data_IF_948698811475
#
_entry.id   IF_948698811475
#
_cell.length_a   1.000
_cell.length_b   1.000
_cell.length_c   1.000
_cell.angle_alpha   90.00
_cell.angle_beta   90.00
_cell.angle_gamma   90.00
#
_symmetry.space_group_name_H-M   'P 1'
#
loop_
_entity.id
_entity.type
_entity.pdbx_description
1 polymer ?
#
# COMPACT_ATOMS: atom_id res chain seq x y z
N UNK A 1 12.68 15.40 5.14
CA UNK A 1 14.08 14.91 4.69
C UNK A 1 13.67 14.05 3.36
N UNK A 2 14.27 14.29 2.38
CA UNK A 2 13.92 13.07 1.43
C UNK A 2 15.37 12.96 0.74
N UNK A 3 15.58 11.75 0.57
CA UNK A 3 17.01 11.12 -0.10
C UNK A 3 16.22 10.30 -1.69
N UNK A 4 17.37 10.67 -2.46
CA UNK A 4 16.75 10.17 -3.86
C UNK A 4 18.33 9.62 -4.57
N UNK A 5 18.24 8.64 -4.61
CA UNK A 5 19.51 8.10 -5.30
C UNK A 5 18.89 7.24 -6.98
N UNK A 6 19.83 7.39 -8.03
CA UNK A 6 19.82 6.91 -9.42
C UNK A 6 20.66 6.20 -10.28
N UNK A 7 20.48 5.39 -10.49
CA UNK A 7 22.01 4.33 -11.10
C UNK A 7 21.04 4.06 -12.87
N UNK A 8 21.50 5.14 -13.58
CA UNK A 8 21.36 4.80 -14.92
C UNK A 8 21.67 4.70 -15.91
N UNK A 9 23.08 3.48 -15.62
CA UNK A 9 24.24 3.11 -16.67
C UNK A 9 24.26 2.38 -16.28
N UNK A 10 24.62 0.93 -17.39
CA UNK A 10 24.61 -0.66 -16.78
C UNK A 10 23.69 -1.52 -16.86
N UNK A 11 24.12 -3.02 -16.90
CA UNK A 11 23.04 -3.63 -17.06
C UNK A 11 22.17 -4.17 -15.52
N UNK A 12 22.57 -3.26 -14.41
CA UNK A 12 21.52 -2.94 -13.33
C UNK A 12 21.61 -1.53 -13.17
N UNK A 13 20.09 -1.04 -13.43
CA UNK A 13 19.53 0.91 -13.05
C UNK A 13 18.18 0.30 -12.21
N UNK A 14 17.83 1.72 -11.97
CA UNK A 14 17.13 1.83 -11.00
C UNK A 14 17.36 2.75 -9.94
N UNK A 15 16.22 3.40 -9.29
CA UNK A 15 16.37 4.13 -8.33
C UNK A 15 15.60 3.55 -6.75
N UNK A 16 16.47 4.76 -5.65
CA UNK A 16 15.79 4.47 -4.65
C UNK A 16 15.36 6.03 -3.88
N UNK A 17 14.05 5.94 -3.28
CA UNK A 17 13.45 7.21 -3.06
C UNK A 17 13.20 6.63 -1.37
N UNK A 18 13.41 7.67 -0.85
CA UNK A 18 13.34 7.45 0.99
C UNK A 18 13.05 8.93 1.33
N UNK A 19 11.71 8.97 2.31
CA UNK A 19 10.64 10.22 2.65
C UNK A 19 10.77 9.64 4.58
N UNK A 20 11.32 10.97 4.94
CA UNK A 20 11.09 11.31 6.83
C UNK A 20 10.25 12.34 6.93
N UNK A 21 9.14 12.12 7.05
CA UNK A 21 8.22 13.30 7.34
C UNK A 21 7.25 13.56 8.31
N UNK A 22 6.55 14.20 9.06
CA UNK A 22 5.77 14.45 10.21
C UNK A 22 4.77 15.18 9.32
N UNK A 23 3.15 15.36 9.70
CA UNK A 23 2.44 16.15 9.19
C UNK A 23 1.40 16.13 10.47
N UNK A 24 1.14 17.27 11.14
CA UNK A 24 0.40 17.36 12.15
C UNK A 24 -0.54 18.63 11.91
N UNK A 25 -1.64 18.71 12.21
CA UNK A 25 -2.95 19.50 12.10
C UNK A 25 -3.40 19.81 13.61
N UNK A 26 -3.75 21.17 13.55
CA UNK A 26 -4.51 21.93 14.93
C UNK A 26 -5.27 22.79 14.53
N UNK A 27 -6.44 22.86 14.67
CA UNK A 27 -7.75 23.89 14.77
C UNK A 27 -7.97 24.31 15.89
N UNK A 28 -9.09 25.35 15.85
CA UNK A 28 -9.84 25.57 17.08
C UNK A 28 -11.48 24.74 17.07
N UNK A 29 -11.44 24.53 18.21
CA UNK A 29 -12.87 23.75 18.58
C UNK A 29 -12.78 22.54 18.14
N UNK A 30 -11.61 21.77 17.64
CA UNK A 30 -11.12 20.50 17.17
C UNK A 30 -10.26 19.71 18.01
N UNK A 31 -10.37 18.73 18.76
CA UNK A 31 -9.51 17.54 19.20
C UNK A 31 -9.03 18.69 20.92
N UNK A 32 -10.09 19.48 21.23
CA UNK A 32 -9.52 20.30 22.30
C UNK A 32 -8.65 20.80 22.32
N UNK A 33 -8.23 21.71 21.00
CA UNK A 33 -7.67 22.91 20.55
C UNK A 33 -5.99 22.00 20.26
N UNK A 34 -5.87 20.61 20.65
CA UNK A 34 -4.62 19.97 20.76
C UNK A 34 -4.14 19.35 19.07
N UNK A 35 -2.95 19.23 18.97
CA UNK A 35 -2.40 18.87 17.77
C UNK A 35 -2.36 17.36 17.65
N UNK A 36 -3.02 17.17 16.36
CA UNK A 36 -3.37 15.76 15.85
C UNK A 36 -2.16 15.43 14.39
N UNK A 37 -2.14 13.89 14.36
CA UNK A 37 -1.50 13.51 12.75
C UNK A 37 -2.41 14.09 12.24
N UNK A 38 -1.97 14.23 10.58
CA UNK A 38 -3.18 14.00 9.76
C UNK A 38 -3.30 12.68 9.65
N UNK A 39 -3.94 12.38 8.35
CA UNK A 39 -4.64 10.95 7.96
C UNK A 39 -3.46 10.29 7.41
N UNK A 40 -3.22 11.47 6.70
CA UNK A 40 -1.96 11.04 5.53
C UNK A 40 -0.17 11.27 6.19
N UNK A 41 -0.38 11.09 7.56
CA UNK A 41 0.59 11.46 8.49
C UNK A 41 1.44 9.83 8.15
N UNK A 42 2.92 9.49 6.89
CA UNK A 42 3.55 8.78 6.92
C UNK A 42 4.79 8.85 7.17
N UNK A 43 5.83 8.81 8.39
CA UNK A 43 6.84 8.58 9.07
C UNK A 43 7.77 8.27 8.22
N UNK A 44 7.59 7.25 7.68
CA UNK A 44 8.59 6.93 6.72
C UNK A 44 8.01 6.54 5.91
N UNK A 45 8.62 6.88 4.15
CA UNK A 45 7.65 6.13 3.14
C UNK A 45 9.11 6.36 2.02
N UNK A 46 9.33 4.72 1.64
CA UNK A 46 10.63 4.09 0.79
C UNK A 46 10.10 3.47 -0.77
N UNK A 47 10.20 3.57 -1.36
CA UNK A 47 10.01 2.94 -2.83
C UNK A 47 11.75 2.31 -3.41
N UNK A 48 11.99 1.28 -4.23
CA UNK A 48 13.05 0.68 -5.01
C UNK A 48 12.24 0.38 -6.07
N UNK A 49 13.00 0.93 -7.36
CA UNK A 49 12.78 0.36 -8.50
C UNK A 49 14.23 -0.36 -8.83
N UNK A 50 13.98 -1.54 -9.50
CA UNK A 50 15.37 -2.30 -10.06
C UNK A 50 14.92 -2.89 -10.83
N UNK A 51 15.75 -2.57 -12.17
CA UNK A 51 15.58 -3.24 -13.47
C UNK A 51 17.37 -3.90 -13.82
N UNK A 52 16.95 -5.48 -14.16
CA UNK A 52 18.21 -5.42 -15.10
C UNK A 52 18.00 -6.66 -16.31
N UNK A 53 18.81 -6.28 -16.60
CA UNK A 53 19.15 -6.87 -18.39
C UNK A 53 19.90 -8.05 -18.26
N UNK A 54 19.15 -9.09 -17.93
CA UNK A 54 20.09 -10.38 -17.81
C UNK A 54 20.68 -11.00 -19.21
N UNK A 55 19.95 -10.45 -20.60
CA UNK A 55 20.67 -10.76 -21.45
C UNK A 55 19.77 -10.22 -22.57
N UNK A 56 19.81 -9.96 -23.81
CA UNK A 56 19.33 -9.59 -24.99
C UNK A 56 18.22 -9.41 -25.30
N UNK A 57 17.73 -10.82 -24.52
CA UNK A 57 16.29 -10.73 -24.54
C UNK A 57 15.50 -11.14 -23.59
N UNK A 58 15.93 -10.93 -22.04
CA UNK A 58 15.17 -10.57 -20.71
C UNK A 58 15.53 -10.01 -20.09
N UNK A 59 15.13 -8.96 -19.86
CA UNK A 59 14.76 -7.68 -18.38
C UNK A 59 13.42 -8.30 -17.48
N UNK A 60 14.62 -8.21 -16.41
CA UNK A 60 13.69 -8.15 -15.23
C UNK A 60 13.86 -6.85 -14.47
N UNK A 61 12.61 -6.88 -13.80
CA UNK A 61 12.52 -5.64 -13.00
C UNK A 61 11.97 -5.82 -11.69
N UNK A 62 11.68 -4.49 -11.11
CA UNK A 62 11.05 -4.89 -9.25
C UNK A 62 10.75 -3.88 -8.85
N UNK A 63 9.82 -3.58 -8.48
CA UNK A 63 9.27 -2.33 -7.97
C UNK A 63 9.03 -2.53 -6.30
N UNK A 64 9.67 -2.35 -5.18
CA UNK A 64 9.34 -2.58 -3.68
C UNK A 64 8.88 -1.11 -3.35
N UNK A 65 7.79 -0.91 -2.28
CA UNK A 65 7.33 0.05 -1.97
C UNK A 65 7.17 -0.33 -0.58
N UNK A 66 7.57 0.79 0.62
CA UNK A 66 7.37 0.90 1.89
C UNK A 66 6.61 1.97 2.56
N UNK A 67 5.46 2.12 3.61
CA UNK A 67 4.92 3.17 4.09
C UNK A 67 4.76 3.00 5.13
N UNK A 68 4.71 3.71 6.84
CA UNK A 68 4.56 4.03 7.62
C UNK A 68 2.80 3.72 7.88
N UNK A 69 2.16 3.25 8.44
CA UNK A 69 0.67 2.77 8.12
C UNK A 69 -0.05 4.17 8.92
N UNK A 70 -0.82 4.49 7.93
CA UNK A 70 -1.86 5.61 8.26
C UNK A 70 -2.36 5.74 9.90
N UNK A 71 -2.83 7.09 9.69
CA UNK A 71 -3.19 7.51 11.34
C UNK A 71 -4.69 7.83 10.87
N UNK A 72 -5.05 6.97 12.10
CA UNK A 72 -6.73 7.11 12.46
C UNK A 72 -7.89 6.86 13.27
N UNK A 73 -8.70 7.20 13.03
CA UNK A 73 -9.40 7.54 14.84
C UNK A 73 -10.24 5.99 14.65
N UNK A 74 -10.29 5.31 15.73
CA UNK A 74 -10.62 4.52 16.06
C UNK A 74 -11.74 4.61 17.73
N UNK A 75 -13.03 3.71 17.41
CA UNK A 75 -13.44 4.19 19.16
C UNK A 75 -12.88 3.22 20.26
N UNK A 76 -13.02 3.97 21.15
CA UNK A 76 -12.24 3.40 22.75
C UNK A 76 -12.99 2.88 23.28
N UNK A 77 -14.81 3.48 23.01
CA UNK A 77 -15.72 2.32 23.77
C UNK A 77 -17.10 2.24 23.20
N UNK A 78 -17.97 1.52 23.19
CA UNK A 78 -18.88 1.14 22.98
C UNK A 78 -19.95 1.49 24.37
N UNK A 79 -21.10 2.02 23.68
CA UNK A 79 -22.18 1.86 24.77
C UNK A 79 -23.66 2.40 24.24
N UNK A 80 -24.32 2.38 24.90
CA UNK A 80 -25.96 2.07 24.30
C UNK A 80 -26.70 3.52 25.11
N UNK A 81 -26.91 4.23 23.87
CA UNK A 81 -27.94 5.53 24.15
C UNK A 81 -29.29 5.19 23.80
N UNK A 82 -30.39 4.66 24.37
CA UNK A 82 -31.55 4.91 23.76
C UNK A 82 -32.02 3.47 23.08
N UNK A 83 -31.38 2.57 23.58
CA UNK A 83 -30.63 1.22 22.82
C UNK A 83 -30.21 0.70 21.54
N UNK A 84 -29.71 2.02 20.91
CA UNK A 84 -28.90 2.08 20.16
C UNK A 84 -27.09 2.52 20.27
N UNK A 85 -26.69 1.32 20.14
CA UNK A 85 -24.83 1.39 20.01
C UNK A 85 -24.44 2.43 19.65
N UNK A 86 -23.91 3.25 20.34
CA UNK A 86 -23.33 4.30 19.98
C UNK A 86 -21.62 4.06 20.06
N UNK A 87 -21.12 4.84 19.29
CA UNK A 87 -19.48 4.55 19.49
C UNK A 87 -18.95 5.93 20.38
N UNK A 88 -17.76 6.16 20.95
CA UNK A 88 -16.99 7.08 21.09
C UNK A 88 -15.58 7.05 20.95
N UNK A 89 -15.00 8.19 20.19
CA UNK A 89 -13.93 8.87 19.83
C UNK A 89 -12.94 9.66 21.25
N UNK A 90 -12.20 9.52 21.37
CA UNK A 90 -11.10 10.32 22.56
C UNK A 90 -10.34 10.93 21.78
N UNK A 91 -9.85 10.71 20.25
CA UNK A 91 -8.96 11.48 20.08
C UNK A 91 -8.89 11.20 18.54
N UNK A 92 -8.73 11.95 17.72
CA UNK A 92 -8.34 12.05 15.89
C UNK A 92 -7.24 12.26 15.68
N UNK A 93 -7.27 10.57 15.28
CA UNK A 93 -6.24 9.61 14.36
C UNK A 93 -5.18 9.24 15.20
N UNK A 94 -5.50 9.19 16.60
CA UNK A 94 -4.61 8.37 17.81
C UNK A 94 -3.86 7.25 16.93
N UNK A 95 -4.20 6.62 15.86
CA UNK A 95 -4.25 5.05 15.94
C UNK A 95 -3.54 4.99 14.23
N UNK A 96 -2.46 4.27 14.67
CA UNK A 96 -1.67 4.08 13.24
C UNK A 96 -2.33 2.02 12.78
N UNK A 97 -2.53 2.19 11.44
CA UNK A 97 -2.95 1.00 10.61
C UNK A 97 -1.05 0.45 10.58
N UNK A 98 -1.44 -0.86 10.63
CA UNK A 98 0.01 -2.00 10.09
C UNK A 98 0.38 -1.12 9.31
N UNK A 99 1.84 -0.86 9.00
CA UNK A 99 2.32 -0.76 7.43
C UNK A 99 2.33 -1.43 6.60
N UNK A 100 2.53 -0.30 5.31
CA UNK A 100 2.38 -0.74 4.08
C UNK A 100 3.43 -1.34 3.40
N UNK A 101 3.20 -2.71 2.74
CA UNK A 101 4.86 -2.43 1.89
C UNK A 101 3.87 -3.77 1.34
N UNK A 102 4.69 -3.52 -0.26
CA UNK A 102 4.53 -4.36 -1.37
C UNK A 102 5.73 -4.53 -2.33
N UNK A 103 6.16 -5.54 -2.76
CA UNK A 103 6.85 -6.39 -4.15
C UNK A 103 5.97 -6.54 -5.05
N UNK A 104 6.31 -6.05 -5.73
CA UNK A 104 5.98 -6.08 -7.70
C UNK A 104 7.14 -6.51 -7.94
N UNK A 105 7.38 -7.89 -9.61
CA UNK A 105 8.12 -8.28 -10.44
C UNK A 105 7.68 -7.98 -11.42
N UNK A 106 8.39 -8.25 -12.53
CA UNK A 106 8.03 -8.58 -13.76
C UNK A 106 9.06 -9.18 -14.76
N UNK A 107 9.04 -9.50 -15.61
CA UNK A 107 10.17 -9.97 -16.52
C UNK A 107 9.56 -9.56 -18.07
N UNK A 108 10.17 -8.86 -18.37
CA UNK A 108 9.96 -9.15 -19.98
C UNK A 108 10.43 -9.56 -21.13
N UNK A 109 10.01 -10.54 -21.84
CA UNK A 109 10.65 -11.08 -22.81
C UNK A 109 10.19 -10.66 -24.29
N UNK A 110 11.69 -10.43 -25.30
CA UNK A 110 11.85 -9.48 -26.04
C UNK A 110 12.49 -10.68 -27.23
N UNK A 111 11.74 -11.15 -28.24
CA UNK A 111 12.49 -11.91 -29.01
C UNK A 111 13.49 -11.69 -29.96
N UNK A 112 14.36 -12.18 -30.43
CA UNK A 112 15.51 -11.77 -30.99
C UNK A 112 14.94 -12.42 -32.49
N UNK A 113 14.57 -11.77 -33.47
CA UNK A 113 13.87 -12.58 -34.92
C UNK A 113 15.19 -12.61 -36.00
N UNK A 114 15.47 -13.41 -36.19
CA UNK A 114 16.57 -14.06 -37.46
C UNK A 114 16.55 -13.02 -38.47
N UNK A 115 15.14 -12.74 -38.64
CA UNK A 115 15.06 -12.19 -40.16
C UNK A 115 14.44 -10.48 -39.79
N UNK A 116 14.14 -9.54 -40.69
CA UNK A 116 13.62 -8.68 -40.36
C UNK A 116 12.07 -8.50 -40.50
N UNK A 117 11.36 -8.76 -39.25
CA UNK A 117 10.05 -8.22 -39.26
C UNK A 117 9.52 -6.85 -39.17
N UNK A 118 8.24 -6.98 -40.23
CA UNK A 118 7.56 -5.47 -40.29
C UNK A 118 6.41 -5.15 -38.72
N UNK A 119 6.93 -6.30 -37.83
CA UNK A 119 6.74 -5.70 -36.12
C UNK A 119 7.19 -6.32 -35.37
N UNK A 120 7.15 -5.71 -34.59
CA UNK A 120 8.45 -5.74 -32.92
C UNK A 120 7.51 -6.10 -32.14
N UNK A 121 7.57 -7.43 -31.44
CA UNK A 121 6.52 -7.32 -30.04
C UNK A 121 7.51 -8.13 -29.05
N UNK A 122 6.98 -8.16 -28.11
CA UNK A 122 7.69 -8.57 -26.92
C UNK A 122 5.95 -9.11 -25.48
N UNK A 123 6.86 -10.00 -24.79
CA UNK A 123 5.66 -10.33 -23.69
C UNK A 123 6.32 -9.77 -22.56
N UNK A 124 5.38 -9.51 -21.70
CA UNK A 124 6.17 -8.84 -20.45
C UNK A 124 4.89 -9.89 -19.29
N UNK A 125 5.33 -10.89 -18.56
CA UNK A 125 5.01 -11.72 -16.90
C UNK A 125 5.11 -10.42 -15.95
N UNK A 126 4.14 -10.53 -15.13
CA UNK A 126 4.32 -9.73 -13.79
C UNK A 126 3.55 -10.30 -12.76
N UNK A 127 3.74 -9.96 -11.15
CA UNK A 127 3.13 -10.17 -10.63
C UNK A 127 2.69 -9.26 -9.86
N UNK A 128 2.21 -8.53 -9.49
CA UNK A 128 1.82 -7.65 -8.06
C UNK A 128 1.64 -8.31 -6.90
N UNK A 129 2.52 -7.75 -5.91
CA UNK A 129 2.42 -7.84 -4.72
C UNK A 129 2.53 -9.59 -4.23
N UNK A 130 3.87 -9.84 -4.85
CA UNK A 130 4.74 -11.24 -4.67
C UNK A 130 4.60 -12.08 -3.55
N UNK A 131 4.40 -11.68 -2.64
CA UNK A 131 4.41 -12.19 -1.29
C UNK A 131 2.71 -12.36 -0.66
N UNK A 132 1.84 -12.22 -1.46
CA UNK A 132 0.17 -11.61 -0.77
C UNK A 132 0.04 -11.40 0.46
N UNK A 133 0.78 -10.08 0.79
CA UNK A 133 0.32 -9.61 1.74
C UNK A 133 -1.06 -8.65 1.83
N UNK A 134 -1.85 -8.84 3.45
CA UNK A 134 -3.28 -8.01 3.05
C UNK A 134 -2.94 -6.53 3.58
N UNK A 135 -2.52 -6.00 3.06
CA UNK A 135 -2.15 -4.40 3.61
C UNK A 135 -3.58 -3.92 3.77
N UNK A 136 -3.52 -3.06 4.56
CA UNK A 136 -4.35 -2.34 5.11
C UNK A 136 -5.35 -1.70 4.52
N UNK A 137 -6.24 -1.73 4.31
CA UNK A 137 -7.15 -0.53 3.43
C UNK A 137 -7.55 0.08 4.71
N UNK A 138 -8.63 -0.14 5.10
CA UNK A 138 -9.37 0.40 6.05
C UNK A 138 -9.54 -0.64 7.47
N UNK A 139 -9.98 -0.03 8.54
CA UNK A 139 -10.60 -0.92 9.20
C UNK A 139 -12.45 -0.20 9.62
N UNK A 140 -12.91 -1.54 10.10
CA UNK A 140 -14.66 -1.56 10.25
C UNK A 140 -14.63 -2.10 11.81
N UNK A 141 -15.81 -1.83 12.29
CA UNK A 141 -16.67 -2.66 13.53
C UNK A 141 -17.56 -3.49 13.31
N UNK A 142 -17.76 -4.61 13.00
CA UNK A 142 -18.89 -5.81 13.30
C UNK A 142 -19.37 -6.08 14.20
N UNK A 143 -20.37 -5.87 14.27
CA UNK A 143 -21.45 -6.48 15.59
C UNK A 143 -21.94 -7.79 15.36
N UNK A 144 -21.97 -8.98 15.98
CA UNK A 144 -22.41 -10.33 16.06
C UNK A 144 -23.33 -9.98 17.38
N UNK A 145 -24.68 -10.92 17.51
CA UNK A 145 -25.12 -10.85 18.31
C UNK A 145 -25.82 -9.97 19.21
N UNK A 146 -26.76 -9.66 20.20
CA UNK A 146 -27.66 -8.89 20.87
C UNK A 146 -27.43 -8.55 22.22
N UNK A 147 -27.65 -6.92 22.72
CA UNK A 147 -27.97 -6.61 23.74
C UNK A 147 -28.60 -7.26 24.68
N UNK A 148 -30.01 -7.85 24.21
CA UNK A 148 -31.39 -8.46 24.72
C UNK A 148 -30.92 -9.36 25.14
N UNK A 149 -29.64 -10.27 24.88
CA UNK A 149 -29.39 -11.69 24.49
C UNK A 149 -27.76 -11.92 25.49
N UNK A 150 -27.80 -10.90 25.72
CA UNK A 150 -26.29 -10.21 26.52
C UNK A 150 -25.14 -10.64 25.92
N UNK A 151 -25.42 -11.41 24.50
CA UNK A 151 -24.00 -11.56 23.85
C UNK A 151 -23.36 -10.81 23.17
N UNK A 152 -23.81 -9.76 23.03
CA UNK A 152 -23.10 -8.96 21.75
C UNK A 152 -21.48 -8.90 21.75
N UNK A 153 -20.92 -9.24 20.44
CA UNK A 153 -19.72 -8.82 20.03
C UNK A 153 -19.41 -7.71 19.53
N UNK A 154 -18.37 -6.97 19.59
CA UNK A 154 -17.56 -6.30 18.91
C UNK A 154 -16.52 -6.56 18.30
N UNK A 155 -16.14 -6.49 17.25
CA UNK A 155 -14.98 -6.79 16.57
C UNK A 155 -14.28 -6.26 15.16
N UNK A 156 -13.08 -5.83 15.86
CA UNK A 156 -12.17 -4.81 14.30
C UNK A 156 -12.53 -5.81 13.04
N UNK A 157 -12.63 -5.50 12.09
CA UNK A 157 -12.00 -6.24 11.19
C UNK A 157 -11.39 -5.25 10.02
N UNK A 158 -10.34 -5.72 9.37
CA UNK A 158 -9.54 -5.36 8.66
C UNK A 158 -9.83 -5.60 7.32
N UNK A 159 -10.35 -4.42 6.18
CA UNK A 159 -10.35 -4.54 4.97
C UNK A 159 -8.98 -4.29 4.43
N UNK A 160 -8.78 -5.55 3.26
CA UNK A 160 -6.97 -5.68 2.63
C UNK A 160 -7.91 -5.53 1.04
N UNK A 161 -7.05 -4.63 0.19
CA UNK A 161 -7.41 -5.00 -1.29
C UNK A 161 -6.18 -5.62 -1.99
N UNK A 162 -6.77 -6.47 -2.92
CA UNK A 162 -5.32 -7.08 -4.10
C UNK A 162 -4.17 -7.87 -3.25
N UNK A 163 -4.51 -9.36 -3.27
CA UNK A 163 -3.54 -10.14 -2.97
C UNK A 163 -2.83 -10.25 -3.91
N UNK A 164 -2.19 -11.11 -3.80
CA UNK A 164 -0.88 -11.70 -4.86
C UNK A 164 -2.22 -11.85 -6.54
N UNK A 165 -1.46 -10.68 -7.33
CA UNK A 165 -2.53 -10.85 -8.79
C UNK A 165 -0.97 -11.32 -9.78
N UNK A 166 -1.01 -12.30 -10.86
CA UNK A 166 -0.23 -12.41 -12.07
C UNK A 166 -0.99 -11.85 -13.39
N UNK A 167 -0.11 -11.46 -13.90
CA UNK A 167 -0.87 -10.79 -14.99
C UNK A 167 0.24 -11.49 -16.16
N UNK A 168 -0.54 -11.57 -17.79
CA UNK A 168 1.00 -11.34 -18.94
C UNK A 168 0.10 -10.37 -19.84
N UNK A 169 0.90 -9.86 -20.66
CA UNK A 169 0.82 -8.98 -21.36
C UNK A 169 1.56 -9.45 -22.83
N UNK A 170 1.41 -9.48 -24.06
CA UNK A 170 1.44 -9.17 -25.49
C UNK A 170 1.63 -7.67 -25.71
N UNK A 171 2.73 -7.37 -26.51
CA UNK A 171 2.90 -6.11 -27.05
C UNK A 171 3.67 -6.24 -28.17
N UNK A 172 3.07 -5.19 -29.17
CA UNK A 172 3.64 -5.10 -30.58
C UNK A 172 3.36 -3.84 -31.37
N UNK A 173 4.41 -3.53 -32.13
CA UNK A 173 4.07 -2.40 -32.82
C UNK A 173 4.10 -2.45 -34.30
N UNK A 174 3.79 -2.19 -35.17
CA UNK A 174 3.89 -1.72 -36.42
C UNK A 174 5.22 -1.08 -37.23
#
# INVERSE_FOLDING_TARGET
>A
AEFFVNKVKGRLTGWVGYTLSWTWRRFENINNNNKYPSRYDRRHDASIVASYELNKKWKLSSVFVYGTGQATSLPERFYFINGVLTQEYSSINKYRLAPYHRLDFSAIYSPQPKKERKYKSYWVFSIYNVYSRLNPYFVYFDQEGSAATNDLKVTAKQVSLFPIIPAVTWNFKF
#
